data_IF_954397403621
#
_entry.id   IF_954397403621
#
_cell.length_a   1.000
_cell.length_b   1.000
_cell.length_c   1.000
_cell.angle_alpha   90.00
_cell.angle_beta   90.00
_cell.angle_gamma   90.00
#
_symmetry.space_group_name_H-M   'P 1'
#
loop_
_entity.id
_entity.type
_entity.pdbx_description
1 polymer ?
#
# COMPACT_ATOMS: atom_id res chain seq x y z
N UNK A 1 -7.00 9.37 -4.59
CA UNK A 1 -5.38 9.57 -5.36
C UNK A 1 -4.75 10.12 -4.78
N UNK A 2 -3.18 9.59 -5.20
CA UNK A 2 -2.10 9.68 -4.45
C UNK A 2 -0.99 10.32 -5.18
N UNK A 3 -0.62 11.16 -5.14
CA UNK A 3 1.09 11.96 -5.18
C UNK A 3 2.47 11.53 -4.51
N UNK A 4 3.21 10.98 -5.57
CA UNK A 4 4.56 10.50 -4.44
C UNK A 4 5.62 11.17 -5.48
N UNK A 5 6.83 11.32 -4.96
CA UNK A 5 8.35 11.75 -5.71
C UNK A 5 8.79 10.21 -6.24
N UNK A 6 8.33 10.65 -7.93
CA UNK A 6 9.01 9.52 -8.74
C UNK A 6 10.13 8.92 -8.41
N UNK A 7 11.43 9.47 -8.13
CA UNK A 7 12.56 9.19 -7.16
C UNK A 7 12.78 8.15 -6.22
N UNK A 8 11.76 8.26 -4.86
CA UNK A 8 12.31 7.56 -4.11
C UNK A 8 10.68 6.95 -3.51
N UNK A 9 9.19 7.31 -4.24
CA UNK A 9 8.22 7.27 -3.91
C UNK A 9 7.60 7.86 -2.58
N UNK A 10 8.75 8.52 -1.87
CA UNK A 10 8.13 9.47 -0.63
C UNK A 10 6.37 10.09 -1.03
N UNK A 11 5.89 9.81 -0.09
CA UNK A 11 4.78 10.71 -0.31
C UNK A 11 4.39 12.12 -0.31
N UNK A 12 3.94 12.75 -1.33
CA UNK A 12 3.47 14.25 -1.62
C UNK A 12 2.38 14.86 -0.94
N UNK A 13 1.11 13.84 -1.16
CA UNK A 13 -0.40 14.25 -1.06
C UNK A 13 -1.09 13.25 -1.67
N UNK A 14 -2.33 13.55 -0.72
CA UNK A 14 -3.28 12.21 -1.08
C UNK A 14 -4.51 12.74 -1.28
N UNK A 15 -5.83 12.37 -1.95
CA UNK A 15 -7.23 12.59 -1.59
C UNK A 15 -7.66 11.23 -1.88
N UNK A 16 -9.07 10.90 -0.94
CA UNK A 16 -10.13 10.33 -0.75
C UNK A 16 -11.29 10.71 -0.50
N UNK A 17 -11.88 10.46 -1.68
CA UNK A 17 -13.26 10.67 -1.74
C UNK A 17 -14.17 9.25 -1.95
N UNK A 18 -14.51 9.55 -0.56
CA UNK A 18 -15.88 8.45 -0.19
C UNK A 18 -17.60 8.54 -0.59
N UNK A 19 -17.86 7.80 -1.44
CA UNK A 19 -19.05 8.44 -1.79
C UNK A 19 -19.87 7.26 -1.71
N UNK A 20 -20.57 6.51 -0.59
CA UNK A 20 -21.37 5.82 -0.29
C UNK A 20 -23.12 6.03 0.27
N UNK A 21 -23.92 5.92 -1.22
CA UNK A 21 -25.17 6.39 -0.54
C UNK A 21 -25.51 7.43 -0.12
N UNK A 22 -26.26 8.03 1.52
CA UNK A 22 -25.84 9.07 1.93
C UNK A 22 -24.59 9.81 2.73
N UNK A 23 -23.58 9.04 3.07
CA UNK A 23 -22.47 9.26 3.22
C UNK A 23 -21.51 9.64 2.54
N UNK A 24 -21.07 10.98 2.45
CA UNK A 24 -20.14 11.40 1.23
C UNK A 24 -18.97 12.47 2.33
N UNK A 25 -17.79 11.90 2.10
CA UNK A 25 -16.76 12.43 2.96
C UNK A 25 -15.58 12.40 2.14
N UNK A 26 -14.68 13.78 2.14
CA UNK A 26 -13.45 13.84 1.75
C UNK A 26 -12.34 14.48 2.40
N UNK A 27 -11.55 13.39 2.65
CA UNK A 27 -10.19 13.39 3.05
C UNK A 27 -9.14 13.62 2.32
N UNK A 28 -7.87 14.74 2.85
CA UNK A 28 -6.77 14.34 2.10
C UNK A 28 -5.65 15.22 2.92
N UNK A 29 -4.69 14.93 2.46
CA UNK A 29 -3.51 15.37 2.99
C UNK A 29 -2.27 15.93 2.30
N UNK A 30 -1.36 16.84 2.64
CA UNK A 30 -0.19 17.21 2.16
C UNK A 30 0.84 17.71 2.80
N UNK A 31 2.02 16.82 2.56
CA UNK A 31 3.25 16.96 2.96
C UNK A 31 3.87 18.41 2.86
N UNK A 32 4.35 19.19 3.69
CA UNK A 32 5.20 20.14 3.63
C UNK A 32 6.41 20.03 3.11
N UNK A 33 7.12 20.96 2.99
CA UNK A 33 8.81 21.37 2.50
C UNK A 33 9.04 20.81 4.07
N UNK A 34 9.26 21.03 5.32
CA UNK A 34 9.57 20.84 6.89
C UNK A 34 9.30 19.60 6.93
N UNK A 35 8.01 18.34 6.06
CA UNK A 35 8.43 17.43 6.52
C UNK A 35 7.26 16.65 7.38
N UNK A 36 6.39 17.97 7.54
CA UNK A 36 5.48 17.40 8.06
C UNK A 36 3.91 17.47 7.16
N UNK A 37 3.07 16.51 7.94
CA UNK A 37 1.94 16.31 6.94
C UNK A 37 0.92 16.60 7.79
N UNK A 38 -0.29 17.23 6.77
CA UNK A 38 -1.24 18.44 7.44
C UNK A 38 -2.14 18.15 6.62
N UNK A 39 -3.68 17.73 7.43
CA UNK A 39 -4.80 16.83 6.95
C UNK A 39 -5.70 18.30 6.92
N UNK A 40 -6.81 18.03 6.07
CA UNK A 40 -7.96 18.92 6.02
C UNK A 40 -8.91 19.13 6.84
N UNK A 41 -8.86 18.28 7.68
CA UNK A 41 -9.17 18.53 8.98
C UNK A 41 -8.01 19.57 9.98
N UNK A 42 -7.23 20.33 9.47
CA UNK A 42 -6.26 21.04 10.18
C UNK A 42 -5.23 20.52 11.38
N UNK A 43 -5.76 18.97 11.43
CA UNK A 43 -4.50 18.25 12.25
C UNK A 43 -3.02 18.26 11.11
N UNK A 44 -1.99 18.48 12.18
CA UNK A 44 -0.74 18.85 11.48
C UNK A 44 0.13 17.93 12.30
N UNK A 45 0.89 16.81 11.63
CA UNK A 45 1.60 16.21 12.28
C UNK A 45 3.44 15.77 11.66
N UNK A 46 4.23 16.25 12.38
CA UNK A 46 5.52 16.32 12.31
C UNK A 46 6.31 15.02 12.27
N UNK A 47 6.95 14.65 11.12
CA UNK A 47 7.61 13.66 10.61
C UNK A 47 9.33 13.96 10.21
N UNK A 48 9.74 12.71 10.95
CA UNK A 48 11.31 13.00 10.91
C UNK A 48 11.87 12.50 9.91
N UNK A 49 11.34 11.90 8.80
CA UNK A 49 12.05 10.90 7.58
C UNK A 49 10.65 11.34 6.19
N UNK A 50 11.07 10.58 5.08
CA UNK A 50 9.91 10.37 4.38
C UNK A 50 9.13 9.19 4.40
N UNK A 51 8.03 9.34 4.23
CA UNK A 51 6.94 8.83 4.68
C UNK A 51 6.29 8.38 3.24
N UNK A 52 5.43 7.04 3.26
CA UNK A 52 4.68 6.61 2.26
C UNK A 52 3.28 6.31 2.43
N UNK A 53 2.18 5.62 1.41
CA UNK A 53 1.28 5.01 2.07
C UNK A 53 0.98 3.79 1.36
N UNK A 54 0.08 2.87 1.73
CA UNK A 54 -0.35 1.64 0.76
C UNK A 54 0.28 2.02 -0.72
N UNK A 55 -0.07 3.22 -1.43
CA UNK A 55 -0.23 3.16 -2.77
C UNK A 55 0.91 3.13 -3.34
N UNK A 56 1.83 4.29 -2.75
CA UNK A 56 3.51 4.67 -3.01
C UNK A 56 4.21 3.56 -2.34
N UNK A 57 3.69 2.55 -1.71
CA UNK A 57 4.53 1.06 -1.80
C UNK A 57 4.50 0.25 -2.66
N UNK A 58 3.15 -0.02 -3.09
CA UNK A 58 2.34 -0.94 -4.21
C UNK A 58 3.35 -0.25 -5.64
N UNK A 59 3.42 1.14 -5.90
CA UNK A 59 4.59 1.43 -6.87
C UNK A 59 5.98 1.14 -6.32
N UNK A 60 6.44 1.07 -5.80
CA UNK A 60 7.26 0.95 -5.05
C UNK A 60 8.29 -0.56 -4.69
N UNK A 61 7.35 -1.48 -5.12
CA UNK A 61 7.38 -3.30 -5.44
C UNK A 61 7.72 -2.97 -6.56
N UNK A 62 7.14 -2.73 -7.38
CA UNK A 62 6.69 -2.91 -9.00
C UNK A 62 8.26 -1.82 -9.80
N UNK A 63 8.93 -1.38 -8.65
CA UNK A 63 10.20 -0.71 -9.69
C UNK A 63 11.61 -0.59 -8.93
N UNK A 64 11.52 -1.27 -7.98
CA UNK A 64 12.85 -1.41 -7.06
C UNK A 64 13.41 -3.10 -7.19
N UNK A 65 14.27 -3.57 -6.94
CA UNK A 65 14.67 -4.70 -6.76
C UNK A 65 14.43 -5.25 -5.28
N UNK A 66 14.68 -6.62 -5.34
CA UNK A 66 14.22 -6.60 -3.85
C UNK A 66 15.70 -6.62 -2.68
N UNK A 67 16.20 -6.47 -3.60
CA UNK A 67 17.48 -6.16 -2.40
C UNK A 67 17.42 -4.66 -1.76
N UNK A 68 16.72 -3.97 -2.21
CA UNK A 68 16.54 -2.34 -2.11
C UNK A 68 14.95 -2.47 -0.67
N UNK A 69 14.41 -3.50 -0.98
CA UNK A 69 12.80 -3.86 -0.22
C UNK A 69 13.35 -4.52 0.93
N UNK A 70 13.43 -5.83 0.68
CA UNK A 70 13.69 -7.17 1.79
C UNK A 70 14.22 -6.80 2.96
N UNK A 71 13.01 -6.66 4.15
CA UNK A 71 13.34 -6.67 5.30
C UNK A 71 13.50 -5.38 5.99
N UNK A 72 13.63 -4.27 4.83
CA UNK A 72 13.49 -2.80 5.21
C UNK A 72 12.29 -1.99 5.71
N UNK A 73 12.59 -1.14 6.91
CA UNK A 73 11.43 -1.15 7.40
C UNK A 73 11.15 0.65 7.11
N UNK A 74 9.72 1.07 5.86
CA UNK A 74 9.68 2.34 5.63
C UNK A 74 8.59 2.64 6.55
N UNK A 75 8.79 4.36 6.94
CA UNK A 75 7.61 5.22 7.47
C UNK A 75 6.63 4.87 7.17
N UNK A 76 5.33 4.74 7.31
CA UNK A 76 4.17 4.77 7.19
C UNK A 76 3.36 5.30 7.33
N UNK A 77 2.23 5.81 6.78
CA UNK A 77 0.90 6.62 6.76
C UNK A 77 -0.48 6.12 6.48
N UNK A 78 -1.49 6.12 7.18
CA UNK A 78 -2.59 5.71 6.83
C UNK A 78 -3.83 6.26 7.50
N UNK A 79 -4.17 7.70 6.57
CA UNK A 79 -5.61 8.29 7.42
C UNK A 79 -5.37 8.84 8.77
N UNK A 80 -4.12 9.52 9.07
CA UNK A 80 -3.56 9.80 10.44
C UNK A 80 -3.27 8.91 11.58
N UNK A 81 -2.75 7.87 10.87
CA UNK A 81 -2.06 6.49 11.78
C UNK A 81 -1.20 6.70 11.27
N UNK A 82 -0.13 6.86 11.97
CA UNK A 82 1.48 6.30 11.61
C UNK A 82 1.90 5.24 12.13
N UNK A 83 3.03 4.61 11.29
CA UNK A 83 3.95 3.29 11.81
C UNK A 83 4.60 3.31 10.69
N UNK A 84 5.33 1.68 10.75
CA UNK A 84 5.85 1.73 9.61
C UNK A 84 5.55 0.11 9.05
N UNK A 85 6.28 -0.08 7.78
CA UNK A 85 5.49 -0.68 6.54
C UNK A 85 6.53 -1.46 6.16
N UNK A 86 6.58 -2.69 5.82
CA UNK A 86 7.80 -3.31 5.43
C UNK A 86 7.26 -4.53 3.75
N UNK A 87 8.54 -4.75 3.00
CA UNK A 87 8.11 -5.92 2.15
C UNK A 87 9.58 -7.07 2.81
N UNK A 88 8.68 -8.25 2.98
CA UNK A 88 9.81 -10.19 3.04
C UNK A 88 9.72 -10.80 2.20
N UNK A 89 10.58 -10.75 1.60
CA UNK A 89 11.00 -11.30 0.06
C UNK A 89 10.56 -12.90 0.54
N UNK A 90 10.06 -14.01 0.44
CA UNK A 90 9.65 -15.09 0.72
C UNK A 90 10.36 -16.07 -0.32
N UNK A 91 9.74 -16.24 -1.64
CA UNK A 91 10.29 -16.67 -2.44
C UNK A 91 9.94 -16.33 -4.03
N UNK A 92 10.32 -17.52 -4.75
CA UNK A 92 10.30 -16.98 -6.37
C UNK A 92 8.97 -18.21 -6.91
N UNK A 93 8.24 -17.88 -7.33
CA UNK A 93 7.04 -18.83 -7.77
C UNK A 93 6.30 -18.45 -9.33
N UNK A 94 5.73 -18.99 -9.62
CA UNK A 94 4.91 -19.17 -11.08
C UNK A 94 3.66 -18.88 -10.83
N UNK A 95 2.75 -18.00 -11.34
CA UNK A 95 1.43 -17.68 -11.12
C UNK A 95 1.08 -17.61 -12.83
N UNK A 96 -0.12 -18.47 -12.59
CA UNK A 96 -0.72 -18.88 -14.06
C UNK A 96 -1.99 -17.87 -14.30
N UNK A 97 -2.34 -17.01 -14.58
CA UNK A 97 -2.54 -15.95 -15.12
C UNK A 97 -3.73 -16.51 -16.42
N UNK A 98 -4.08 -17.61 -16.62
CA UNK A 98 -4.97 -18.00 -17.32
C UNK A 98 -4.49 -18.33 -18.61
N UNK A 99 -3.06 -18.16 -19.02
CA UNK A 99 -2.44 -17.98 -20.25
C UNK A 99 -1.18 -18.67 -20.55
N UNK A 100 -0.43 -18.11 -19.43
CA UNK A 100 0.87 -17.97 -19.12
C UNK A 100 1.30 -18.73 -17.56
N UNK A 101 2.05 -19.04 -17.87
CA UNK A 101 3.09 -19.31 -16.44
C UNK A 101 3.91 -17.92 -15.85
N UNK A 102 3.75 -16.97 -15.28
CA UNK A 102 5.00 -16.23 -15.11
C UNK A 102 5.63 -15.96 -13.44
N UNK A 103 6.62 -16.01 -13.82
CA UNK A 103 7.66 -16.61 -12.67
C UNK A 103 7.69 -14.89 -11.82
N UNK A 104 7.46 -15.02 -10.55
CA UNK A 104 7.37 -13.92 -9.61
C UNK A 104 7.89 -14.18 -8.63
N UNK A 105 8.49 -13.15 -7.72
CA UNK A 105 8.64 -12.56 -6.42
C UNK A 105 7.75 -12.80 -5.32
N UNK A 106 7.71 -13.54 -4.48
CA UNK A 106 6.87 -13.56 -3.72
C UNK A 106 7.09 -13.19 -2.40
N UNK A 107 6.02 -11.91 -1.98
CA UNK A 107 6.36 -10.69 -0.95
C UNK A 107 5.43 -10.56 -0.06
N UNK A 108 5.32 -11.08 1.44
CA UNK A 108 4.92 -10.61 2.37
C UNK A 108 4.94 -9.43 2.62
N UNK A 109 3.88 -8.54 2.82
CA UNK A 109 3.76 -7.01 3.11
C UNK A 109 3.23 -6.69 4.36
N UNK A 110 4.03 -6.63 5.69
CA UNK A 110 3.65 -6.04 6.87
C UNK A 110 3.75 -4.86 7.35
N UNK A 111 2.40 -4.56 7.89
CA UNK A 111 2.17 -3.01 8.11
C UNK A 111 2.02 -3.21 9.98
N UNK A 112 2.82 -2.55 10.72
CA UNK A 112 2.79 -1.61 11.92
C UNK A 112 2.42 -0.39 12.39
N UNK A 113 1.41 -0.28 13.32
CA UNK A 113 0.60 1.28 13.43
C UNK A 113 1.17 1.03 14.71
N UNK A 114 1.89 2.29 15.09
CA UNK A 114 2.71 2.58 16.39
C UNK A 114 1.40 3.56 17.09
N UNK A 115 0.91 4.49 16.20
CA UNK A 115 -0.25 5.24 17.11
C UNK A 115 -1.23 5.00 16.76
N UNK A 116 -2.58 4.78 17.18
CA UNK A 116 -3.83 5.07 17.12
C UNK A 116 -4.03 5.95 18.00
N UNK A 117 -3.83 6.96 18.55
CA UNK A 117 -4.28 8.17 19.14
C UNK A 117 -5.09 8.95 18.08
N UNK A 118 -4.96 8.68 16.65
CA UNK A 118 -5.36 10.08 15.95
C UNK A 118 -5.65 9.48 14.62
N UNK A 119 -6.75 8.24 14.93
CA UNK A 119 -8.01 7.82 13.97
C UNK A 119 -8.28 9.06 13.67
N UNK A 120 -8.54 9.29 12.09
CA UNK A 120 -9.65 10.18 11.24
C UNK A 120 -10.46 8.69 11.12
N UNK A 121 -11.80 8.48 11.74
CA UNK A 121 -12.70 8.00 11.86
C UNK A 121 -12.93 8.15 10.50
N UNK A 122 -12.78 6.49 9.44
CA UNK A 122 -13.44 6.27 7.91
C UNK A 122 -14.12 5.03 8.00
N UNK A 123 -15.47 5.17 7.48
CA UNK A 123 -16.46 4.11 7.31
C UNK A 123 -15.49 3.18 6.25
N UNK A 124 -14.94 3.19 6.02
CA UNK A 124 -13.87 2.44 4.59
C UNK A 124 -13.46 1.00 5.56
N UNK A 125 -14.42 0.43 5.72
CA UNK A 125 -14.25 -1.02 6.45
C UNK A 125 -13.06 -1.91 5.44
N UNK A 126 -13.08 -1.86 4.62
CA UNK A 126 -12.13 -2.85 3.34
C UNK A 126 -10.42 -1.92 3.57
N UNK A 127 -10.61 -0.50 3.61
CA UNK A 127 -9.01 0.00 3.94
C UNK A 127 -8.38 -0.22 5.20
N UNK A 128 -9.53 -0.06 6.00
CA UNK A 128 -8.84 -0.33 7.84
C UNK A 128 -8.33 -1.52 7.69
N UNK A 129 -8.84 -3.17 7.05
CA UNK A 129 -8.06 -3.97 6.94
C UNK A 129 -7.13 -4.24 6.57
N UNK A 130 -7.15 -3.75 5.18
CA UNK A 130 -6.09 -4.03 4.57
C UNK A 130 -4.87 -2.95 4.82
N UNK A 131 -5.08 -1.38 5.49
CA UNK A 131 -4.02 -0.67 6.01
C UNK A 131 -3.58 -0.70 7.53
N UNK A 132 -4.00 -2.10 8.20
CA UNK A 132 -3.07 -2.14 9.08
C UNK A 132 -2.65 -3.61 9.93
N UNK A 133 -2.47 -3.76 10.97
CA UNK A 133 -1.39 -5.31 11.20
C UNK A 133 -2.32 -6.48 11.22
N UNK A 134 -3.54 -6.28 11.58
CA UNK A 134 -4.05 -7.50 11.75
C UNK A 134 -4.90 -8.64 10.71
N UNK A 135 -3.74 -8.28 9.40
CA UNK A 135 -3.96 -9.25 8.02
C UNK A 135 -2.71 -9.30 7.20
N UNK A 136 -2.59 -10.68 6.71
CA UNK A 136 -1.52 -11.20 6.44
C UNK A 136 -1.55 -10.82 4.46
N UNK A 137 -1.01 -10.06 4.30
CA UNK A 137 -0.89 -9.71 3.18
C UNK A 137 0.38 -10.04 1.96
N UNK A 138 -0.37 -10.66 1.31
CA UNK A 138 1.01 -11.13 0.26
C UNK A 138 0.77 -10.80 -1.15
N UNK A 139 1.40 -10.22 -1.68
CA UNK A 139 2.09 -9.82 -3.34
C UNK A 139 3.10 -10.72 -4.10
N UNK A 140 2.44 -10.97 -5.77
CA UNK A 140 2.89 -11.51 -6.44
C UNK A 140 3.75 -10.79 -7.52
N UNK A 141 5.02 -10.43 -7.71
CA UNK A 141 5.76 -9.43 -8.22
C UNK A 141 5.94 -9.92 -9.48
N UNK A 142 6.05 -9.84 -10.89
CA UNK A 142 6.63 -10.65 -11.76
C UNK A 142 8.35 -9.84 -11.96
N UNK A 143 8.86 -10.80 -12.69
CA UNK A 143 10.47 -10.91 -12.76
C UNK A 143 11.04 -10.18 -13.97
N UNK A 144 9.74 -9.72 -14.75
CA UNK A 144 10.09 -9.28 -16.06
C UNK A 144 10.21 -8.08 -15.98
N UNK A 145 11.35 -7.75 -17.32
CA UNK A 145 12.11 -6.20 -17.15
C UNK A 145 11.13 -4.91 -16.89
N UNK A 146 9.71 -5.26 -17.13
CA UNK A 146 8.53 -4.37 -16.49
C UNK A 146 7.66 -5.14 -15.45
N UNK A 147 8.26 -5.13 -14.17
CA UNK A 147 7.92 -5.54 -12.95
C UNK A 147 6.03 -4.89 -12.78
N UNK A 148 5.33 -5.74 -12.55
CA UNK A 148 3.89 -5.76 -12.63
C UNK A 148 3.28 -6.63 -11.22
N UNK A 149 2.28 -6.29 -10.23
CA UNK A 149 2.10 -7.17 -9.56
C UNK A 149 0.65 -7.42 -10.10
N UNK A 150 1.25 -8.96 -10.42
CA UNK A 150 0.40 -10.35 -10.91
C UNK A 150 -0.32 -10.60 -9.91
N UNK A 151 -0.73 -10.91 -8.92
CA UNK A 151 -1.36 -11.35 -7.79
C UNK A 151 -1.14 -10.74 -6.34
N UNK A 152 -2.38 -10.86 -5.63
CA UNK A 152 -2.41 -10.35 -4.34
C UNK A 152 -3.33 -10.64 -3.54
N UNK A 153 -3.11 -11.20 -2.14
CA UNK A 153 -4.19 -11.58 -1.39
C UNK A 153 -4.17 -11.36 0.15
N UNK A 154 -5.31 -10.93 0.62
CA UNK A 154 -5.49 -10.64 2.19
C UNK A 154 -6.01 -11.67 2.99
N UNK A 155 -5.68 -11.90 3.92
CA UNK A 155 -6.27 -13.38 5.17
C UNK A 155 -6.29 -12.35 6.43
N UNK A 156 -7.59 -12.21 6.28
CA UNK A 156 -8.17 -11.97 8.08
C UNK A 156 -8.34 -12.94 8.66
N UNK A 157 -8.86 -13.31 9.62
CA UNK A 157 -9.18 -14.07 10.88
C UNK A 157 -10.24 -15.19 10.19
N UNK A 158 -11.47 -14.25 9.38
CA UNK A 158 -12.74 -14.84 8.67
C UNK A 158 -12.80 -14.94 7.43
N UNK A 159 -11.65 -14.36 6.47
CA UNK A 159 -12.03 -13.86 5.27
C UNK A 159 -10.58 -13.68 4.58
N UNK A 160 -10.71 -14.78 3.57
CA UNK A 160 -9.52 -14.88 2.51
C UNK A 160 -10.17 -13.98 1.39
N UNK A 161 -9.30 -13.03 0.88
CA UNK A 161 -9.61 -11.98 -0.35
C UNK A 161 -8.22 -12.51 -1.37
N UNK A 162 -8.48 -12.77 -2.34
CA UNK A 162 -7.03 -12.85 -3.92
C UNK A 162 -7.95 -11.57 -5.08
N UNK A 163 -6.92 -11.61 -5.24
CA UNK A 163 -7.03 -10.61 -6.62
C UNK A 163 -6.20 -11.09 -7.28
N UNK A 164 -5.87 -11.36 -8.88
CA UNK A 164 -5.49 -11.57 -9.84
C UNK A 164 -5.46 -10.85 -11.27
N UNK A 165 -4.77 -10.04 -11.98
CA UNK A 165 -4.29 -10.23 -13.45
C UNK A 165 -5.09 -11.15 -14.10
N UNK A 166 -6.00 -11.38 -15.13
CA UNK A 166 -6.20 -12.29 -16.20
C UNK A 166 -6.15 -11.69 -17.07
N UNK A 167 -5.30 -12.12 -18.36
CA UNK A 167 -5.23 -10.97 -19.64
C UNK A 167 -6.51 -11.06 -20.71
N UNK A 168 -7.05 -9.91 -20.62
CA UNK A 168 -8.28 -10.35 -21.67
C UNK A 168 -8.00 -11.08 -22.88
N UNK A 169 -8.96 -11.86 -22.90
CA UNK A 169 -9.05 -12.45 -24.38
C UNK A 169 -9.59 -11.80 -25.43
N UNK A 170 -8.73 -11.96 -26.52
CA UNK A 170 -9.29 -10.82 -27.91
C UNK A 170 -9.47 -12.11 -28.40
N UNK A 171 -11.14 -11.63 -28.71
CA UNK A 171 -12.28 -12.20 -29.17
C UNK A 171 -12.10 -11.59 -30.75
#
# INVERSE_FOLDING_TARGET
>A
KTIFNPKNFALKSWEKKINQGAYKKNVSAVIDTSGSIQYNNKQKISLSSPIYNIFSMLAMVQLYDKELLDTKWFHYEHQGQLGKARFLWSDSTNIWNGQDSIPCDHYRFDILISDSSQNIKTQDYFMKHIANDNSIKELWVSRKKTKRIIAASIKMKYLFLRAQIIPKKEV
#
